data_IF_002676951810
#
_entry.id   IF_002676951810
#
_cell.length_a   1.000
_cell.length_b   1.000
_cell.length_c   1.000
_cell.angle_alpha   90.00
_cell.angle_beta   90.00
_cell.angle_gamma   90.00
#
_symmetry.space_group_name_H-M   'P 1'
#
loop_
_entity.id
_entity.type
_entity.pdbx_description
1 polymer ?
#
# COMPACT_ATOMS: atom_id res chain seq x y z
N UNK A 1 -1.17 -4.20 -16.99
CA UNK A 1 -1.60 -2.69 -17.34
C UNK A 1 -1.18 -2.35 -16.68
N UNK A 2 -1.40 -0.63 -16.67
CA UNK A 2 -1.29 0.41 -15.87
C UNK A 2 -2.09 0.94 -15.34
N UNK A 3 -1.89 1.37 -14.54
CA UNK A 3 -2.96 2.50 -13.99
C UNK A 3 -2.37 4.21 -13.57
N UNK A 4 -2.79 5.06 -13.92
CA UNK A 4 -2.48 6.28 -14.16
C UNK A 4 -2.91 6.94 -12.61
N UNK A 5 -2.16 7.59 -11.82
CA UNK A 5 -2.83 8.68 -10.93
C UNK A 5 -2.71 9.93 -11.23
N UNK A 6 -3.59 10.32 -11.27
CA UNK A 6 -3.26 12.49 -11.07
C UNK A 6 -2.26 12.54 -10.39
N UNK A 7 -1.28 13.81 -10.98
CA UNK A 7 -0.68 14.33 -10.15
C UNK A 7 -1.04 15.45 -9.15
N UNK A 8 -0.25 15.25 -8.30
CA UNK A 8 -0.13 16.02 -6.86
C UNK A 8 0.94 16.48 -6.65
N UNK A 9 0.50 18.24 -6.35
CA UNK A 9 1.39 19.31 -6.51
C UNK A 9 2.04 19.65 -5.17
N UNK A 10 2.95 20.01 -4.40
CA UNK A 10 2.95 20.32 -2.85
C UNK A 10 3.85 21.40 -3.04
N UNK A 11 3.32 22.21 -2.09
CA UNK A 11 4.17 23.51 -1.34
C UNK A 11 4.30 23.52 -0.23
N UNK A 12 5.43 24.52 0.16
CA UNK A 12 6.14 24.61 1.17
C UNK A 12 4.93 25.54 2.05
N UNK A 13 5.46 26.60 3.12
CA UNK A 13 4.91 26.93 3.94
C UNK A 13 4.26 28.33 3.39
N UNK A 14 5.53 29.18 2.44
CA UNK A 14 5.36 29.83 1.86
C UNK A 14 4.38 30.03 0.53
N UNK A 15 3.58 28.77 0.61
CA UNK A 15 2.62 28.54 -0.78
C UNK A 15 3.69 28.70 -2.55
N UNK A 16 4.88 28.32 -2.35
CA UNK A 16 5.47 27.75 -3.70
C UNK A 16 5.73 26.65 -4.14
N UNK A 17 5.36 26.59 -4.89
CA UNK A 17 6.01 25.20 -5.47
C UNK A 17 7.41 24.41 -5.37
N UNK A 18 7.26 23.05 -4.43
CA UNK A 18 8.15 22.37 -4.30
C UNK A 18 8.82 21.26 -5.33
N UNK A 19 7.31 21.01 -5.06
CA UNK A 19 7.55 19.42 -5.86
C UNK A 19 6.06 18.86 -6.51
N UNK A 20 6.18 17.80 -7.52
CA UNK A 20 5.29 17.24 -8.41
C UNK A 20 5.31 15.69 -8.25
N UNK A 21 4.07 15.16 -7.82
CA UNK A 21 3.84 13.61 -7.51
C UNK A 21 3.12 13.22 -8.54
N UNK A 22 4.06 12.05 -9.27
CA UNK A 22 2.83 11.19 -9.93
C UNK A 22 2.79 9.66 -10.02
N UNK A 23 2.06 8.73 -9.55
CA UNK A 23 1.94 7.32 -9.54
C UNK A 23 1.29 6.58 -10.31
N UNK A 24 2.23 5.73 -10.44
CA UNK A 24 1.02 4.21 -11.73
C UNK A 24 1.18 3.36 -10.74
N UNK A 25 0.66 2.62 -11.01
CA UNK A 25 0.40 0.91 -10.51
C UNK A 25 0.18 0.06 -12.00
N UNK A 26 0.96 -1.03 -11.57
CA UNK A 26 1.58 -1.97 -12.59
C UNK A 26 0.58 -3.22 -12.04
N UNK A 27 -0.37 -3.86 -13.15
CA UNK A 27 -1.16 -4.98 -12.91
C UNK A 27 -0.73 -5.96 -13.96
N UNK A 28 -0.29 -7.02 -13.04
CA UNK A 28 -0.14 -8.67 -14.01
C UNK A 28 -1.37 -9.72 -13.90
N UNK A 29 -1.78 -10.21 -14.89
CA UNK A 29 -2.77 -11.22 -15.18
C UNK A 29 -2.34 -12.23 -15.75
N UNK A 30 -2.15 -13.71 -14.61
CA UNK A 30 -1.64 -15.08 -14.93
C UNK A 30 -2.35 -15.47 -15.85
N UNK A 31 -3.46 -15.39 -16.45
CA UNK A 31 -4.43 -16.46 -17.53
C UNK A 31 -3.94 -15.80 -18.69
N UNK A 32 -2.58 -16.83 -18.77
CA UNK A 32 -2.34 -16.74 -20.67
C UNK A 32 -3.09 -16.71 -21.29
N UNK A 33 -4.62 -17.49 -21.55
CA UNK A 33 -5.35 -17.64 -22.40
C UNK A 33 -6.39 -16.55 -22.74
N UNK A 34 -6.24 -15.40 -22.16
CA UNK A 34 -7.02 -14.29 -22.41
C UNK A 34 -6.60 -13.37 -21.86
N UNK A 35 -5.45 -12.90 -22.63
CA UNK A 35 -4.54 -11.11 -23.10
C UNK A 35 -5.42 -9.90 -22.74
N UNK A 36 -7.01 -9.81 -22.68
CA UNK A 36 -7.48 -8.94 -22.29
C UNK A 36 -8.54 -8.83 -21.45
N UNK A 37 -8.35 -9.78 -20.40
CA UNK A 37 -8.84 -9.92 -18.84
C UNK A 37 -8.10 -8.34 -17.80
N UNK A 38 -8.93 -7.47 -18.86
CA UNK A 38 -8.98 -5.68 -18.12
C UNK A 38 -9.66 -6.17 -16.75
N UNK A 39 -8.84 -5.33 -15.77
CA UNK A 39 -9.34 -5.12 -14.49
C UNK A 39 -10.29 -4.92 -14.41
N UNK A 40 -11.57 -5.13 -13.90
CA UNK A 40 -13.39 -5.40 -13.84
C UNK A 40 -13.83 -5.58 -12.40
N UNK A 41 -14.62 -6.08 -12.09
CA UNK A 41 -15.91 -6.45 -11.24
C UNK A 41 -15.55 -7.09 -10.42
N UNK A 42 -15.03 -7.65 -11.81
CA UNK A 42 -15.32 -9.24 -11.17
C UNK A 42 -13.42 -10.00 -10.78
N UNK A 43 -12.53 -8.93 -11.16
CA UNK A 43 -11.60 -9.02 -10.74
C UNK A 43 -11.33 -9.16 -8.86
N UNK A 44 -10.49 -10.57 -8.34
CA UNK A 44 -10.16 -10.36 -7.14
C UNK A 44 -8.55 -10.19 -7.11
N UNK A 45 -8.36 -9.05 -6.78
CA UNK A 45 -6.71 -8.25 -6.76
C UNK A 45 -5.86 -8.83 -5.42
N UNK A 46 -4.67 -9.45 -5.82
CA UNK A 46 -3.69 -9.65 -4.90
C UNK A 46 -2.32 -9.18 -5.17
N UNK A 47 -1.74 -9.31 -3.99
CA UNK A 47 -0.19 -9.21 -4.64
C UNK A 47 0.00 -9.82 -4.86
N UNK A 48 1.34 -9.85 -5.24
CA UNK A 48 2.13 -11.06 -6.28
C UNK A 48 2.92 -11.73 -5.12
N UNK A 49 2.75 -13.10 -6.25
CA UNK A 49 2.89 -14.39 -4.76
C UNK A 49 4.43 -15.14 -4.94
N UNK A 50 4.62 -14.78 -6.14
CA UNK A 50 6.35 -15.62 -6.53
C UNK A 50 7.49 -14.66 -6.53
N UNK A 51 7.06 -13.26 -5.81
CA UNK A 51 8.08 -12.34 -6.12
C UNK A 51 7.17 -10.99 -5.37
N UNK A 52 8.43 -10.40 -4.70
CA UNK A 52 7.75 -8.79 -4.47
C UNK A 52 7.10 -7.97 -5.07
N UNK A 53 6.09 -7.72 -4.31
CA UNK A 53 5.88 -6.63 -4.86
C UNK A 53 7.01 -5.08 -5.07
N UNK A 54 7.19 -4.50 -5.49
CA UNK A 54 8.23 -3.15 -6.02
C UNK A 54 7.15 -1.93 -6.27
N UNK A 55 7.65 -1.51 -4.85
CA UNK A 55 7.84 -0.04 -4.56
C UNK A 55 9.06 1.09 -5.27
N UNK A 56 8.61 1.45 -6.36
CA UNK A 56 9.94 2.26 -6.74
C UNK A 56 9.37 3.78 -6.47
N UNK A 57 10.09 4.38 -5.75
CA UNK A 57 10.37 6.41 -6.08
C UNK A 57 11.38 6.63 -6.68
N UNK A 58 11.37 7.43 -8.03
CA UNK A 58 12.08 7.86 -8.89
C UNK A 58 12.13 9.32 -8.58
N UNK A 59 13.43 9.44 -8.14
CA UNK A 59 13.74 11.56 -7.94
C UNK A 59 14.15 11.97 -9.09
N UNK A 60 13.39 13.23 -9.68
CA UNK A 60 14.20 13.89 -10.54
C UNK A 60 14.20 15.76 -10.39
N UNK A 61 14.65 16.21 -10.50
CA UNK A 61 14.74 17.95 -10.74
C UNK A 61 13.97 18.58 -12.25
N UNK A 62 13.79 19.46 -11.92
CA UNK A 62 13.12 20.37 -13.07
C UNK A 62 14.43 21.62 -13.76
N UNK A 63 15.58 21.25 -12.88
CA UNK A 63 16.29 21.89 -13.56
C UNK A 63 17.54 20.57 -14.44
N UNK A 64 16.67 19.83 -15.01
CA UNK A 64 17.41 18.79 -15.51
C UNK A 64 18.94 18.13 -14.64
N UNK A 65 18.97 18.24 -13.82
CA UNK A 65 19.87 18.17 -13.22
C UNK A 65 19.76 16.92 -11.72
N UNK A 66 20.60 15.71 -11.48
CA UNK A 66 20.54 14.76 -10.64
C UNK A 66 20.52 15.17 -9.40
N UNK A 67 18.77 14.53 -8.67
CA UNK A 67 18.95 14.98 -7.52
C UNK A 67 19.97 14.36 -6.64
N UNK A 68 20.11 15.75 -5.57
CA UNK A 68 21.14 15.04 -4.11
C UNK A 68 20.99 13.93 -3.88
N UNK A 69 22.08 12.86 -3.78
CA UNK A 69 22.32 11.58 -2.97
C UNK A 69 21.62 11.71 -1.92
N UNK A 70 21.96 12.50 -1.03
CA UNK A 70 21.40 12.72 0.63
C UNK A 70 20.34 12.68 0.43
N UNK A 71 18.99 12.92 -0.37
CA UNK A 71 17.89 13.05 -0.46
C UNK A 71 17.24 11.90 -0.43
N UNK A 72 17.88 11.09 -1.11
CA UNK A 72 17.68 9.41 -1.91
C UNK A 72 18.17 8.82 -0.36
N UNK A 73 19.18 9.19 0.32
CA UNK A 73 19.37 8.65 1.56
C UNK A 73 18.56 8.88 2.52
N UNK A 74 17.93 9.99 2.79
CA UNK A 74 16.74 10.72 3.95
C UNK A 74 15.62 9.74 3.70
N UNK A 75 15.27 9.47 2.23
CA UNK A 75 14.07 8.61 2.09
C UNK A 75 14.32 6.98 2.55
N UNK A 76 15.91 6.69 2.57
CA UNK A 76 15.66 5.22 2.89
C UNK A 76 15.83 5.45 4.34
N UNK A 77 16.84 5.92 5.02
CA UNK A 77 16.87 6.53 6.80
C UNK A 77 15.03 6.35 6.99
N UNK A 78 14.15 7.09 6.09
CA UNK A 78 12.90 7.29 6.55
C UNK A 78 11.66 6.01 6.73
N UNK A 79 12.20 5.32 5.52
CA UNK A 79 11.80 3.81 5.13
C UNK A 79 11.80 2.67 6.27
N UNK A 80 13.31 3.16 6.61
CA UNK A 80 13.69 1.89 7.22
C UNK A 80 12.97 2.13 8.84
N UNK A 81 13.27 3.33 9.51
CA UNK A 81 12.84 3.68 10.55
C UNK A 81 10.77 3.15 11.17
N UNK A 82 10.33 3.04 9.68
CA UNK A 82 9.33 3.01 9.27
C UNK A 82 8.96 1.48 8.98
N UNK A 83 9.61 0.27 8.52
CA UNK A 83 8.77 -0.80 8.45
C UNK A 83 8.43 -1.54 9.23
N UNK A 84 7.95 -1.23 10.72
CA UNK A 84 6.40 -1.86 11.65
C UNK A 84 5.19 -1.00 10.40
N UNK A 85 4.91 -0.17 9.52
CA UNK A 85 4.12 -0.06 9.36
C UNK A 85 3.60 -1.36 8.42
N UNK A 86 5.11 -1.84 7.62
CA UNK A 86 4.36 -2.48 6.49
C UNK A 86 3.90 -3.90 7.01
N UNK A 87 5.42 -4.36 8.20
CA UNK A 87 5.08 -5.60 8.67
C UNK A 87 3.44 -5.17 9.46
N UNK A 88 2.90 -4.46 9.96
CA UNK A 88 1.28 -4.21 10.20
C UNK A 88 0.54 -4.37 9.29
N UNK A 89 0.60 -4.46 8.05
CA UNK A 89 0.01 -4.84 6.80
C UNK A 89 0.42 -6.11 6.34
N UNK A 90 0.95 -7.10 7.14
CA UNK A 90 1.88 -8.35 7.08
C UNK A 90 2.34 -8.23 5.68
N UNK A 91 3.41 -7.37 5.51
CA UNK A 91 4.20 -7.84 4.62
C UNK A 91 5.63 -8.05 5.27
N UNK A 92 6.74 -8.77 4.58
CA UNK A 92 8.25 -8.40 4.83
C UNK A 92 8.41 -7.26 3.77
N UNK A 93 9.32 -6.36 4.22
CA UNK A 93 9.91 -4.99 4.00
C UNK A 93 11.31 -5.05 3.50
N UNK A 94 12.40 -4.61 2.60
CA UNK A 94 13.18 -4.49 2.43
C UNK A 94 13.51 -3.25 1.55
N UNK A 95 14.08 -1.97 2.19
CA UNK A 95 14.67 -0.64 1.67
C UNK A 95 16.01 -0.97 1.09
N UNK A 96 16.09 -0.16 -0.22
CA UNK A 96 17.48 -0.15 -0.87
C UNK A 96 17.73 1.16 -1.56
N UNK A 97 18.86 1.96 -2.25
CA UNK A 97 19.45 2.80 -3.03
C UNK A 97 19.52 1.51 -4.46
N UNK A 98 18.60 1.73 -5.22
CA UNK A 98 18.98 1.37 -6.57
C UNK A 98 19.95 1.84 -7.79
N UNK A 99 19.50 3.20 -7.73
CA UNK A 99 20.49 3.87 -8.13
C UNK A 99 20.25 5.63 -7.71
N UNK A 100 21.16 6.53 -8.46
CA UNK A 100 21.70 7.62 -7.40
C UNK A 100 20.13 8.33 -7.26
N UNK A 101 19.17 8.47 -8.13
CA UNK A 101 18.12 8.86 -7.98
C UNK A 101 16.76 8.09 -8.01
N UNK A 102 16.85 7.10 -7.43
CA UNK A 102 15.65 6.20 -6.73
C UNK A 102 15.99 5.13 -6.10
N UNK A 103 14.67 5.04 -5.08
CA UNK A 103 14.51 4.23 -3.90
C UNK A 103 13.80 3.21 -4.28
N UNK A 104 13.98 2.12 -4.05
CA UNK A 104 13.29 0.69 -3.75
C UNK A 104 12.95 0.19 -2.87
N UNK A 105 11.35 0.27 -2.47
CA UNK A 105 10.72 -0.64 -1.62
C UNK A 105 10.40 -2.15 -1.98
N UNK A 106 10.82 -2.99 -1.62
CA UNK A 106 10.43 -4.21 -1.67
C UNK A 106 9.97 -5.16 -0.33
N UNK A 107 8.37 -5.57 -0.91
CA UNK A 107 6.79 -5.89 -0.13
C UNK A 107 6.85 -7.95 -0.34
N UNK A 108 7.46 -8.38 0.36
CA UNK A 108 7.15 -9.49 0.19
C UNK A 108 5.69 -10.13 0.71
N UNK A 109 4.90 -10.51 0.42
CA UNK A 109 3.64 -10.46 1.22
C UNK A 109 3.62 -11.90 1.99
N UNK A 110 3.07 -11.64 3.47
CA UNK A 110 3.65 -13.27 4.43
C UNK A 110 1.49 -13.74 4.49
N UNK A 111 1.03 -13.15 3.94
CA UNK A 111 -0.55 -13.41 4.08
C UNK A 111 -1.06 -14.69 2.74
N UNK A 112 -0.70 -14.05 1.31
CA UNK A 112 -1.20 -14.70 0.44
C UNK A 112 -0.15 -15.74 -0.30
N UNK A 113 0.43 -17.07 0.37
CA UNK A 113 1.46 -17.28 -0.07
C UNK A 113 1.06 -18.09 -1.19
N UNK A 114 1.87 -18.69 -2.24
CA UNK A 114 2.02 -19.20 -3.37
C UNK A 114 1.14 -20.36 -3.34
N UNK A 115 1.29 -21.56 -2.07
CA UNK A 115 0.59 -22.36 -1.72
C UNK A 115 -1.04 -21.62 -1.29
N UNK A 116 -0.95 -20.84 -0.36
CA UNK A 116 -1.93 -20.54 -0.17
C UNK A 116 -2.97 -20.45 -1.17
N UNK A 117 -2.61 -19.34 -2.22
CA UNK A 117 -3.13 -18.73 -3.20
C UNK A 117 -3.83 -19.90 -3.98
N UNK A 118 -3.25 -21.18 -4.69
CA UNK A 118 -3.10 -22.14 -5.14
C UNK A 118 -4.29 -22.69 -4.77
N UNK A 119 -4.33 -23.42 -3.20
CA UNK A 119 -5.39 -23.91 -2.43
C UNK A 119 -6.89 -23.17 -2.07
N UNK A 120 -6.47 -21.59 -2.11
CA UNK A 120 -7.93 -21.49 -1.99
C UNK A 120 -8.40 -20.57 -3.04
N UNK A 121 -7.79 -20.21 -3.96
CA UNK A 121 -8.43 -19.54 -5.16
C UNK A 121 -8.14 -20.42 -6.67
N UNK A 122 -7.03 -20.51 -6.58
CA UNK A 122 -6.55 -20.70 -8.09
C UNK A 122 -7.10 -22.03 -8.59
N UNK A 123 -7.08 -23.26 -7.64
CA UNK A 123 -7.89 -24.53 -7.94
C UNK A 123 -9.28 -24.75 -7.72
N UNK A 124 -9.97 -24.13 -6.39
CA UNK A 124 -11.22 -23.69 -7.06
C UNK A 124 -11.70 -22.68 -7.87
N UNK A 125 -11.43 -21.64 -8.41
CA UNK A 125 -11.63 -20.98 -9.53
C UNK A 125 -11.51 -22.22 -11.27
N UNK A 126 -10.14 -22.43 -10.99
CA UNK A 126 -10.15 -23.49 -12.23
C UNK A 126 -11.15 -24.90 -12.46
N UNK A 127 -11.54 -25.21 -11.27
CA UNK A 127 -12.68 -26.25 -11.50
C UNK A 127 -13.79 -25.68 -11.79
N UNK A 128 -14.25 -24.49 -11.19
CA UNK A 128 -15.69 -23.87 -11.88
C UNK A 128 -15.41 -22.56 -12.62
N UNK A 129 -15.54 -23.57 -13.77
CA UNK A 129 -15.54 -22.51 -15.51
C UNK A 129 -16.22 -21.86 -15.40
N UNK A 130 -17.54 -21.86 -15.00
CA UNK A 130 -18.74 -20.92 -14.99
C UNK A 130 -18.46 -19.63 -14.31
N UNK A 131 -17.92 -19.58 -13.42
CA UNK A 131 -17.45 -18.56 -12.60
C UNK A 131 -17.08 -16.92 -13.36
N UNK A 132 -17.01 -15.74 -13.53
CA UNK A 132 -16.91 -14.95 -13.93
C UNK A 132 -15.45 -14.13 -13.35
N UNK A 133 -15.08 -14.92 -11.75
CA UNK A 133 -14.21 -13.83 -11.29
C UNK A 133 -13.22 -15.18 -11.46
N UNK A 134 -11.68 -14.14 -11.50
CA UNK A 134 -10.74 -14.09 -12.16
C UNK A 134 -9.51 -13.34 -11.40
N UNK A 135 -8.21 -13.92 -11.17
CA UNK A 135 -7.35 -13.79 -10.67
C UNK A 135 -6.43 -12.47 -11.07
N UNK A 136 -6.02 -11.26 -10.55
CA UNK A 136 -4.76 -10.42 -10.89
C UNK A 136 -4.31 -9.89 -10.07
N UNK A 137 -2.55 -9.78 -10.40
CA UNK A 137 -1.79 -9.21 -9.32
C UNK A 137 -1.43 -7.65 -9.40
N UNK A 138 -1.18 -6.98 -8.07
CA UNK A 138 -0.36 -5.86 -8.42
C UNK A 138 1.10 -6.13 -7.93
N UNK A 139 1.73 -6.06 -9.02
CA UNK A 139 2.65 -5.80 -9.64
C UNK A 139 3.92 -5.05 -8.97
N UNK A 140 3.86 -4.00 -9.40
CA UNK A 140 4.42 -2.48 -8.92
C UNK A 140 3.64 -1.69 -8.95
N UNK A 141 4.29 -0.62 -7.91
CA UNK A 141 3.61 0.87 -7.69
C UNK A 141 5.25 1.65 -7.97
N UNK A 142 5.02 2.14 -8.93
CA UNK A 142 5.86 3.63 -9.39
C UNK A 142 5.69 5.18 -9.09
N UNK A 143 6.58 5.80 -8.20
CA UNK A 143 6.23 6.98 -7.66
C UNK A 143 7.61 7.85 -8.12
N UNK A 144 7.16 8.59 -9.54
CA UNK A 144 7.78 9.96 -9.87
C UNK A 144 7.94 11.33 -9.19
N UNK A 145 8.87 11.75 -8.26
CA UNK A 145 9.00 12.48 -7.80
C UNK A 145 9.61 13.57 -8.32
N UNK A 146 9.14 14.76 -8.64
CA UNK A 146 10.04 16.12 -9.53
C UNK A 146 10.32 17.20 -8.32
N UNK A 147 11.25 17.65 -8.06
CA UNK A 147 11.41 18.38 -7.63
C UNK A 147 12.03 19.93 -8.06
N UNK A 148 11.46 20.95 -7.93
CA UNK A 148 12.00 22.24 -8.55
C UNK A 148 13.70 22.30 -8.68
N UNK A 149 13.82 22.62 -7.08
CA UNK A 149 15.60 21.93 -6.89
C UNK A 149 15.87 21.07 -7.06
N UNK A 150 17.41 20.26 -7.67
CA UNK A 150 18.01 19.54 -7.77
C UNK A 150 18.79 19.18 -6.19
N UNK A 151 18.89 20.19 -5.13
CA UNK A 151 19.13 20.13 -4.12
C UNK A 151 17.84 20.78 -2.85
N UNK A 152 16.66 19.76 -2.95
CA UNK A 152 15.90 20.20 -2.11
C UNK A 152 15.84 19.90 -0.79
N UNK A 153 15.63 20.81 0.06
CA UNK A 153 16.31 20.08 1.47
C UNK A 153 15.31 19.09 1.95
N UNK A 154 16.11 18.14 2.48
CA UNK A 154 16.05 16.87 2.97
C UNK A 154 14.62 16.58 3.55
N UNK A 155 14.42 17.36 5.15
CA UNK A 155 12.96 17.61 5.58
C UNK A 155 12.13 17.56 4.83
N UNK A 156 12.12 18.41 3.82
CA UNK A 156 10.71 19.01 2.55
C UNK A 156 10.96 17.38 2.07
N UNK A 157 11.33 17.12 1.20
CA UNK A 157 11.48 15.78 0.37
C UNK A 157 11.30 14.69 1.35
N UNK A 158 11.43 14.30 2.52
CA UNK A 158 11.11 13.16 3.41
C UNK A 158 9.27 13.80 3.95
N UNK A 159 8.98 14.69 4.20
CA UNK A 159 7.42 15.41 4.52
C UNK A 159 6.71 15.61 3.16
N UNK A 160 7.35 16.04 2.18
CA UNK A 160 6.42 15.59 1.00
C UNK A 160 5.99 14.37 0.81
N UNK A 161 7.25 13.55 1.01
CA UNK A 161 6.93 12.43 0.24
C UNK A 161 6.01 11.18 1.44
N UNK A 162 5.99 11.10 2.62
CA UNK A 162 5.45 11.07 3.70
C UNK A 162 4.09 11.55 3.01
N UNK A 163 3.66 13.14 3.02
CA UNK A 163 2.02 13.50 2.87
C UNK A 163 1.45 12.84 1.27
N UNK A 164 2.75 12.37 0.18
CA UNK A 164 2.45 12.08 -0.48
C UNK A 164 1.79 10.79 -0.47
N UNK A 165 2.43 9.56 -0.40
CA UNK A 165 2.61 8.00 -0.05
C UNK A 165 1.25 7.97 1.34
N UNK A 166 1.21 8.92 2.24
CA UNK A 166 0.10 8.87 2.98
C UNK A 166 -1.52 8.42 2.19
N UNK A 167 -1.30 9.89 1.56
CA UNK A 167 -2.70 10.13 0.73
C UNK A 167 -3.09 8.96 -0.33
N UNK A 168 -1.83 8.68 -1.06
CA UNK A 168 -2.01 7.71 -2.31
C UNK A 168 -2.59 6.29 -1.56
N UNK A 169 -1.61 5.96 -0.22
CA UNK A 169 -1.89 4.50 0.44
C UNK A 169 -3.89 4.63 0.65
N UNK A 170 -4.07 5.69 1.58
CA UNK A 170 -4.87 5.61 2.47
C UNK A 170 -6.79 5.80 1.39
N UNK A 171 -6.21 7.00 1.22
CA UNK A 171 -6.88 7.53 0.10
C UNK A 171 -7.73 7.00 -1.35
N UNK A 172 -6.39 5.81 -1.77
CA UNK A 172 -7.06 5.64 -3.06
C UNK A 172 -6.41 4.35 -3.36
N UNK A 173 -5.48 4.22 -2.92
CA UNK A 173 -4.53 2.25 -2.96
C UNK A 173 -5.61 1.27 -2.10
N UNK A 174 -6.04 1.52 -0.92
CA UNK A 174 -6.53 0.81 0.21
C UNK A 174 -8.19 0.59 -0.85
N UNK A 175 -8.83 1.52 -1.51
CA UNK A 175 -10.13 1.46 -1.71
C UNK A 175 -9.89 0.93 -3.31
N UNK A 176 -9.07 0.99 -3.47
CA UNK A 176 -9.35 0.14 -5.25
C UNK A 176 -8.54 -1.16 -5.23
N UNK A 177 -7.38 -1.83 -4.18
CA UNK A 177 -6.74 -2.51 -4.04
C UNK A 177 -6.57 -2.98 -2.48
N UNK A 178 -7.54 -3.24 -1.77
CA UNK A 178 -7.92 -3.38 -0.06
C UNK A 178 -7.02 -4.84 0.37
N UNK A 179 -7.19 -5.76 -0.27
CA UNK A 179 -6.34 -6.92 -0.22
C UNK A 179 -4.80 -6.97 -0.12
N UNK A 180 -4.36 -5.96 -1.07
CA UNK A 180 -2.94 -5.20 -1.28
C UNK A 180 -2.65 -4.21 0.09
N UNK A 181 -3.72 -3.23 -0.08
CA UNK A 181 -2.89 -2.16 0.70
C UNK A 181 -3.62 -1.59 2.03
N UNK A 182 -5.27 -2.67 2.10
CA UNK A 182 -5.49 -2.40 3.33
C UNK A 182 -5.34 -3.30 4.70
N UNK A 183 -4.71 -2.84 5.68
CA UNK A 183 -4.28 -3.57 7.22
C UNK A 183 -5.93 -4.09 7.84
N UNK A 184 -7.28 -3.56 7.35
CA UNK A 184 -7.91 -3.90 8.02
C UNK A 184 -8.87 -4.90 6.67
N UNK A 185 -9.36 -5.11 5.98
CA UNK A 185 -9.34 -6.14 4.77
C UNK A 185 -8.21 -7.47 5.24
N UNK A 186 -7.31 -7.44 4.94
CA UNK A 186 -6.40 -8.07 5.17
C UNK A 186 -6.48 -9.06 6.89
N UNK A 187 -6.34 -8.14 7.60
CA UNK A 187 -7.00 -9.16 9.33
C UNK A 187 -8.37 -9.64 9.10
N UNK A 188 -9.29 -9.37 8.27
CA UNK A 188 -10.46 -9.78 8.41
C UNK A 188 -10.43 -11.13 7.60
N UNK A 189 -9.58 -11.43 6.54
CA UNK A 189 -9.15 -12.13 5.85
C UNK A 189 -8.35 -13.19 7.03
N UNK A 190 -7.42 -13.00 7.33
CA UNK A 190 -6.82 -13.93 8.50
C UNK A 190 -7.91 -14.49 9.46
N UNK A 191 -8.89 -13.39 10.15
CA UNK A 191 -9.23 -13.62 11.06
C UNK A 191 -10.55 -15.21 10.66
N UNK A 192 -10.74 -14.43 9.38
CA UNK A 192 -11.97 -15.36 8.56
C UNK A 192 -11.21 -17.02 8.42
N UNK A 193 -10.12 -16.95 7.46
CA UNK A 193 -8.96 -18.04 7.10
C UNK A 193 -9.15 -19.17 7.65
N UNK A 194 -8.76 -19.18 9.34
CA UNK A 194 -9.19 -20.09 10.28
C UNK A 194 -10.41 -21.05 10.00
N UNK A 195 -11.19 -20.42 9.65
CA UNK A 195 -12.89 -21.16 9.99
C UNK A 195 -13.21 -21.68 8.00
N UNK A 196 -12.48 -21.12 7.25
CA UNK A 196 -12.57 -21.03 6.01
C UNK A 196 -12.30 -22.85 4.90
N UNK A 197 -12.04 -23.48 5.99
CA UNK A 197 -11.67 -25.13 6.08
C UNK A 197 -12.59 -25.73 6.28
N UNK A 198 -13.26 -25.55 7.43
CA UNK A 198 -14.16 -26.35 8.19
C UNK A 198 -15.61 -26.12 7.57
N UNK A 199 -15.62 -24.74 7.22
CA UNK A 199 -16.78 -24.51 6.01
C UNK A 199 -16.77 -24.65 4.65
N UNK A 200 -15.63 -24.96 4.09
CA UNK A 200 -15.87 -25.60 3.24
C UNK A 200 -15.81 -26.76 2.88
N UNK A 201 -15.49 -27.96 3.82
CA UNK A 201 -15.55 -29.18 4.21
C UNK A 201 -17.21 -29.05 4.31
N UNK A 202 -17.82 -28.49 5.57
CA UNK A 202 -19.25 -28.79 5.76
C UNK A 202 -20.14 -28.09 4.60
N UNK A 203 -19.86 -27.69 3.61
CA UNK A 203 -20.85 -26.69 2.78
C UNK A 203 -20.72 -27.91 1.36
N UNK A 204 -20.55 -29.05 1.46
CA UNK A 204 -20.43 -29.54 0.53
C UNK A 204 -20.07 -29.79 -1.08
N UNK A 205 -18.70 -29.54 -1.17
CA UNK A 205 -17.99 -29.45 -2.50
C UNK A 205 -18.75 -28.34 -3.03
N UNK A 206 -19.34 -27.33 -2.55
CA UNK A 206 -18.73 -25.71 -2.82
C UNK A 206 -17.05 -24.59 -2.72
N UNK A 207 -16.72 -25.86 -4.18
CA UNK A 207 -15.48 -24.41 -3.98
C UNK A 207 -15.51 -23.09 -4.17
N UNK A 208 -16.76 -22.61 -4.61
CA UNK A 208 -17.17 -21.59 -5.25
C UNK A 208 -16.85 -20.06 -3.66
N UNK A 209 -17.43 -20.86 -2.69
CA UNK A 209 -17.46 -20.49 -1.68
C UNK A 209 -16.27 -19.53 -0.96
N UNK A 210 -15.14 -20.13 -1.18
CA UNK A 210 -14.08 -19.04 -0.70
C UNK A 210 -13.79 -17.96 -1.49
N UNK A 211 -13.59 -17.88 -2.84
CA UNK A 211 -13.22 -17.10 -3.75
C UNK A 211 -14.54 -15.94 -3.52
N UNK A 212 -15.84 -16.55 -3.53
CA UNK A 212 -17.00 -15.30 -3.16
C UNK A 212 -16.30 -14.79 -1.84
N UNK A 213 -16.49 -15.50 -1.04
CA UNK A 213 -15.39 -14.65 0.58
C UNK A 213 -14.99 -13.79 0.87
N UNK A 214 -13.69 -14.49 0.04
CA UNK A 214 -12.48 -13.39 -0.22
C UNK A 214 -13.12 -11.90 -1.06
N UNK A 215 -13.83 -12.06 -2.39
CA UNK A 215 -14.43 -11.60 -2.94
C UNK A 215 -15.37 -9.96 -2.42
N UNK A 216 -16.07 -11.07 -1.67
CA UNK A 216 -17.06 -10.16 -0.41
C UNK A 216 -16.51 -9.24 0.29
N UNK A 217 -14.47 -9.91 0.99
CA UNK A 217 -14.20 -9.28 1.82
C UNK A 217 -13.26 -7.77 1.07
N UNK A 218 -12.85 -8.38 0.01
CA UNK A 218 -12.43 -7.21 -1.25
C UNK A 218 -13.04 -6.33 -1.71
N UNK A 219 -14.47 -6.16 -1.62
CA UNK A 219 -15.66 -5.46 -2.03
C UNK A 219 -16.47 -4.36 -0.64
N UNK A 220 -16.22 -5.10 0.84
CA UNK A 220 -16.53 -4.47 1.94
C UNK A 220 -15.05 -2.81 1.79
N UNK A 221 -15.82 -2.14 1.30
CA UNK A 221 -15.55 -0.40 1.31
C UNK A 221 -15.44 0.11 2.67
N UNK A 222 -16.26 -0.14 3.88
CA UNK A 222 -16.21 -0.13 4.90
C UNK A 222 -14.85 -0.25 5.41
N UNK A 223 -14.34 -1.73 5.51
CA UNK A 223 -13.28 -2.10 5.65
C UNK A 223 -12.18 -1.54 5.30
N UNK A 224 -12.06 0.23 5.23
CA UNK A 224 -10.46 1.06 5.32
C UNK A 224 -10.32 1.88 6.63
N UNK A 225 -8.68 2.22 6.07
CA UNK A 225 -8.16 3.07 7.57
C UNK A 225 -9.08 4.52 7.37
N UNK A 226 -9.26 5.20 6.19
CA UNK A 226 -10.73 6.15 6.56
C UNK A 226 -11.95 6.27 7.54
N UNK A 227 -12.58 4.75 6.97
CA UNK A 227 -13.79 4.65 7.64
C UNK A 227 -13.89 4.36 9.55
N UNK A 228 -12.31 4.09 9.48
CA UNK A 228 -12.10 3.58 11.27
C UNK A 228 -11.48 4.76 11.54
N UNK A 229 -10.58 5.92 11.24
CA UNK A 229 -10.59 7.44 11.35
C UNK A 229 -11.61 8.03 11.42
N UNK A 230 -12.73 8.29 10.61
CA UNK A 230 -13.89 9.06 10.91
C UNK A 230 -14.65 8.23 12.00
N UNK A 231 -14.39 7.02 12.16
CA UNK A 231 -15.36 6.02 13.76
C UNK A 231 -14.68 6.65 14.94
N UNK A 232 -13.05 6.50 14.78
CA UNK A 232 -12.65 7.21 16.18
C UNK A 232 -12.46 8.61 16.27
N UNK A 233 -12.63 9.35 15.07
CA UNK A 233 -12.81 11.36 15.53
C UNK A 233 -14.09 11.16 15.67
N UNK A 234 -15.21 10.15 15.35
CA UNK A 234 -16.52 10.64 16.08
C UNK A 234 -16.75 10.25 17.60
N UNK A 235 -15.62 9.57 18.13
CA UNK A 235 -15.46 8.82 19.56
C UNK A 235 -14.52 9.97 19.95
N UNK A 236 -14.97 10.62 21.09
CA UNK A 236 -13.94 11.69 21.64
C UNK A 236 -13.41 10.72 23.02
N UNK A 237 -13.97 9.60 23.47
CA UNK A 237 -12.92 9.23 24.63
C UNK A 237 -12.14 8.21 23.72
N UNK A 238 -12.12 7.41 22.04
CA UNK A 238 -11.16 6.86 21.55
C UNK A 238 -10.21 7.67 21.61
N UNK A 239 -10.34 9.33 20.99
CA UNK A 239 -9.00 9.85 20.38
C UNK A 239 -8.51 10.04 21.39
N UNK A 240 -9.13 10.36 22.53
CA UNK A 240 -8.08 11.14 24.17
C UNK A 240 -7.63 9.44 24.18
N UNK A 241 -7.53 8.65 24.27
CA UNK A 241 -7.14 7.43 24.45
C UNK A 241 -5.91 7.14 23.64
N UNK A 242 -6.30 7.45 22.33
CA UNK A 242 -4.89 7.44 21.28
C UNK A 242 -3.89 8.64 21.47
N UNK A 243 -4.32 9.68 21.72
CA UNK A 243 -3.45 10.76 21.84
C UNK A 243 -2.08 10.55 23.13
N UNK A 244 -2.89 9.59 23.67
CA UNK A 244 -1.90 9.00 25.35
C UNK A 244 -0.64 8.40 24.91
N UNK A 245 -1.00 7.53 23.46
CA UNK A 245 0.38 6.81 22.97
C UNK A 245 1.21 7.89 22.37
N UNK A 246 2.21 8.62 23.01
CA UNK A 246 3.50 9.69 22.72
C UNK A 246 4.39 8.72 21.69
N UNK A 247 4.18 7.38 21.99
CA UNK A 247 5.52 6.38 21.48
C UNK A 247 5.48 5.53 20.73
N UNK A 248 4.51 5.91 19.97
CA UNK A 248 3.87 5.00 18.35
C UNK A 248 4.13 5.33 17.39
N UNK A 249 4.60 4.56 16.49
CA UNK A 249 4.71 5.43 15.31
C UNK A 249 3.27 5.72 14.58
N UNK A 250 2.69 6.83 14.58
CA UNK A 250 1.71 6.74 13.71
C UNK A 250 0.95 5.97 12.67
N UNK A 251 -0.75 5.75 12.62
CA UNK A 251 -0.65 4.52 11.98
C UNK A 251 -0.87 5.08 10.20
N UNK A 252 -0.91 6.15 10.71
CA UNK A 252 -0.52 7.04 8.96
C UNK A 252 0.63 7.92 8.88
N UNK A 253 1.50 6.84 8.89
CA UNK A 253 3.15 7.49 9.50
C UNK A 253 3.99 6.34 8.25
N UNK A 254 4.14 6.89 7.40
CA UNK A 254 4.77 5.62 6.11
C UNK A 254 5.92 5.91 6.06
N UNK A 255 6.91 7.29 6.18
CA UNK A 255 8.53 7.80 6.94
C UNK A 255 8.72 8.45 8.00
N UNK A 256 9.75 7.71 8.82
CA UNK A 256 9.63 8.67 10.42
C UNK A 256 11.09 9.25 9.93
N UNK A 257 10.98 10.39 11.03
CA UNK A 257 12.44 11.29 11.09
C UNK A 257 12.88 10.91 11.93
N UNK A 258 14.44 10.77 11.97
CA UNK A 258 15.27 10.67 12.85
C UNK A 258 15.07 12.17 13.51
N UNK A 259 14.37 12.64 14.66
CA UNK A 259 14.40 13.51 15.33
C UNK A 259 15.06 13.65 16.29
N UNK A 260 16.92 14.04 16.20
CA UNK A 260 17.59 14.27 17.49
C UNK A 260 16.50 15.53 17.58
N UNK A 261 15.34 16.33 17.61
CA UNK A 261 15.39 17.47 18.13
C UNK A 261 13.65 17.30 19.02
N UNK A 262 14.22 17.64 20.14
CA UNK A 262 12.93 17.61 21.08
C UNK A 262 11.66 17.58 21.38
N UNK A 263 10.89 17.10 21.77
CA UNK A 263 9.63 17.40 21.91
C UNK A 263 9.29 19.32 21.86
N UNK A 264 8.49 19.39 21.76
CA UNK A 264 7.63 20.91 21.98
C UNK A 264 6.09 20.95 20.68
N UNK A 265 5.25 20.23 21.19
CA UNK A 265 4.41 20.58 21.07
C UNK A 265 3.35 20.11 22.49
N UNK A 266 3.68 21.50 23.48
CA UNK A 266 2.90 21.72 24.44
C UNK A 266 2.80 23.19 24.16
N UNK A 267 1.71 23.30 23.37
CA UNK A 267 1.13 25.30 23.08
C UNK A 267 0.29 25.20 22.52
N UNK A 268 -0.83 24.91 22.75
CA UNK A 268 -2.19 25.11 22.32
C UNK A 268 -2.98 25.58 23.81
#
# INVERSE_FOLDING_TARGET
>A
MNIDFKPVFLTNGSRDLLSEWKSAISIESNDSKNSKTALNDHSIVLPPRQKPLLFKIVLSSSENKPVSRSVSQALVDGFQQCLQFWHDLHYRAGVCIVDDNSVVLTLECLVFTVMKTKNLLEQPLSVLKHMDEHLVTVSALTVHATFTSSSPPEIDAVKHCNFFLVSLLISQLEFQFPLVFSRVCRLRFLQQEASLGPVSYALTNSASMVPKLIKIISNDKTATTCCRMVQISSDRRKLVRLLKFKNGTSPVQILKRSCTYTSDHASC
#
